data_IF_694367543669
#
_entry.id   IF_694367543669
#
_cell.length_a   1.000
_cell.length_b   1.000
_cell.length_c   1.000
_cell.angle_alpha   90.00
_cell.angle_beta   90.00
_cell.angle_gamma   90.00
#
_symmetry.space_group_name_H-M   'P 1'
#
loop_
_entity.id
_entity.type
_entity.pdbx_description
1 polymer ?
#
# COMPACT_ATOMS: atom_id res chain seq x y z
N UNK A 1 -9.76 2.10 11.41
CA UNK A 1 -8.57 1.60 10.43
C UNK A 1 -9.68 1.45 9.16
N UNK A 2 -10.82 0.60 9.06
CA UNK A 2 -11.38 0.52 7.37
C UNK A 2 -12.10 1.93 7.28
N UNK A 3 -12.57 2.50 8.19
CA UNK A 3 -12.76 4.02 7.74
C UNK A 3 -12.16 5.07 7.24
N UNK A 4 -11.08 4.70 8.28
CA UNK A 4 -9.67 5.54 8.16
C UNK A 4 -8.75 5.48 7.03
N UNK A 5 -8.82 4.31 6.13
CA UNK A 5 -8.32 4.14 4.80
C UNK A 5 -8.89 4.57 3.70
N UNK A 6 -10.51 4.33 3.99
CA UNK A 6 -11.37 4.92 3.13
C UNK A 6 -11.31 6.04 2.84
N UNK A 7 -11.44 6.89 3.72
CA UNK A 7 -11.25 8.36 4.13
C UNK A 7 -10.29 9.18 3.37
N UNK A 8 -9.21 8.37 3.85
CA UNK A 8 -7.73 8.61 3.13
C UNK A 8 -8.16 8.19 1.67
N UNK A 9 -8.42 7.43 0.97
CA UNK A 9 -9.05 7.09 -0.58
C UNK A 9 -9.49 7.89 -1.09
N UNK A 10 -10.41 8.64 -0.28
CA UNK A 10 -11.54 9.59 -0.88
C UNK A 10 -11.68 10.80 -0.75
N UNK A 11 -10.84 11.54 0.04
CA UNK A 11 -9.98 12.75 -0.14
C UNK A 11 -9.04 13.03 -1.03
N UNK A 12 -8.05 11.73 -1.34
CA UNK A 12 -6.94 12.04 -2.27
C UNK A 12 -8.07 11.78 -4.03
N UNK A 13 -8.59 10.89 -3.77
CA UNK A 13 -9.59 10.88 -5.07
C UNK A 13 -10.90 11.93 -5.46
N UNK A 14 -11.11 12.89 -4.75
CA UNK A 14 -12.04 13.70 -4.84
C UNK A 14 -11.51 15.02 -5.44
N UNK A 15 -10.01 14.62 -5.63
CA UNK A 15 -9.78 16.05 -6.66
C UNK A 15 -9.70 15.72 -8.24
N UNK A 16 -9.68 14.30 -8.26
CA UNK A 16 -9.55 13.82 -9.57
C UNK A 16 -10.74 14.08 -10.34
N UNK A 17 -10.95 14.10 -11.79
CA UNK A 17 -12.09 14.53 -12.83
C UNK A 17 -12.87 12.94 -12.76
N UNK A 18 -13.82 12.68 -12.45
CA UNK A 18 -14.57 10.83 -12.71
C UNK A 18 -14.93 10.98 -14.02
N UNK A 19 -15.06 9.70 -14.30
CA UNK A 19 -15.86 9.19 -15.44
C UNK A 19 -15.94 7.76 -15.45
N UNK A 20 -17.10 7.32 -15.93
CA UNK A 20 -17.96 6.17 -15.93
C UNK A 20 -16.86 5.32 -16.91
N UNK A 21 -16.74 4.26 -16.37
CA UNK A 21 -16.03 3.25 -17.21
C UNK A 21 -16.89 1.95 -17.14
N UNK A 22 -17.37 0.95 -18.33
CA UNK A 22 -17.87 -0.37 -18.51
C UNK A 22 -16.87 -1.44 -18.25
N UNK A 23 -16.61 -2.58 -16.98
CA UNK A 23 -16.54 -3.46 -17.23
C UNK A 23 -16.78 -4.88 -16.82
N UNK A 24 -16.69 -5.80 -17.28
CA UNK A 24 -17.86 -6.88 -17.17
C UNK A 24 -19.26 -6.46 -17.17
N UNK A 25 -19.77 -5.50 -17.85
CA UNK A 25 -21.15 -5.14 -17.39
C UNK A 25 -21.54 -4.37 -16.03
N UNK A 26 -20.60 -4.25 -15.30
CA UNK A 26 -20.77 -3.06 -14.28
C UNK A 26 -20.11 -1.86 -14.77
N UNK A 27 -20.71 -0.72 -14.66
CA UNK A 27 -20.43 0.59 -14.02
C UNK A 27 -19.59 0.85 -13.44
N UNK A 28 -18.46 1.60 -13.16
CA UNK A 28 -17.40 1.54 -12.12
C UNK A 28 -17.02 3.29 -12.34
N UNK A 29 -16.69 4.30 -11.23
CA UNK A 29 -15.95 5.80 -11.08
C UNK A 29 -14.46 5.05 -11.62
N UNK A 30 -14.09 5.86 -12.68
CA UNK A 30 -12.71 5.98 -13.15
C UNK A 30 -12.23 7.41 -12.53
N UNK A 31 -11.58 7.67 -11.77
CA UNK A 31 -10.58 8.99 -11.45
C UNK A 31 -9.93 9.51 -11.86
N UNK A 32 -9.67 10.21 -13.25
CA UNK A 32 -8.70 10.41 -14.27
C UNK A 32 -7.63 11.05 -13.82
N UNK A 33 -6.64 10.65 -14.58
CA UNK A 33 -5.04 11.34 -13.50
C UNK A 33 -4.90 11.97 -14.70
N UNK A 34 -4.33 13.36 -14.95
CA UNK A 34 -4.51 14.04 -15.94
C UNK A 34 -2.46 14.08 -16.28
N UNK A 35 -1.81 13.99 -15.26
CA UNK A 35 -0.22 13.03 -15.01
C UNK A 35 0.12 11.90 -15.82
N UNK A 36 -1.04 11.03 -16.34
CA UNK A 36 -1.24 9.51 -16.82
C UNK A 36 -1.69 9.43 -18.13
N UNK A 37 -2.26 11.21 -18.63
CA UNK A 37 -2.95 10.78 -19.63
C UNK A 37 -2.04 11.15 -20.95
N UNK A 38 -2.46 10.49 -22.23
CA UNK A 38 -1.59 11.27 -23.47
C UNK A 38 -3.04 11.82 -24.37
N UNK A 39 -3.17 12.39 -24.68
CA UNK A 39 -3.90 13.08 -25.77
C UNK A 39 -3.86 12.54 -26.99
N UNK A 40 -2.68 12.58 -27.62
CA UNK A 40 -2.22 12.39 -29.00
C UNK A 40 -2.24 11.21 -29.21
N UNK A 41 -2.03 9.93 -28.05
CA UNK A 41 -2.38 8.41 -28.35
C UNK A 41 -3.83 7.72 -27.73
N UNK A 42 -4.70 8.83 -27.29
CA UNK A 42 -6.09 8.84 -26.96
C UNK A 42 -6.08 7.99 -25.56
N UNK A 43 -4.83 7.80 -24.51
CA UNK A 43 -4.62 7.48 -23.54
C UNK A 43 -5.33 7.99 -22.54
N UNK A 44 -6.66 7.67 -21.84
CA UNK A 44 -7.18 8.04 -20.53
C UNK A 44 -7.28 7.42 -19.07
N UNK A 45 -5.42 7.43 -18.68
CA UNK A 45 -5.21 6.54 -17.15
C UNK A 45 -5.89 7.24 -16.12
N UNK A 46 -6.15 6.67 -14.97
CA UNK A 46 -6.75 6.56 -14.05
C UNK A 46 -7.10 5.89 -12.68
N UNK A 47 -6.98 6.15 -11.91
CA UNK A 47 -7.66 5.02 -10.47
C UNK A 47 -8.67 4.55 -10.41
N UNK A 48 -9.13 3.85 -10.22
CA UNK A 48 -10.16 2.84 -10.16
C UNK A 48 -10.65 2.42 -8.29
N UNK A 49 -11.46 3.01 -8.54
CA UNK A 49 -11.73 2.62 -6.52
C UNK A 49 -13.12 2.08 -6.25
N UNK A 50 -13.60 0.77 -5.73
CA UNK A 50 -14.41 -0.04 -5.70
C UNK A 50 -14.11 -0.82 -4.43
N UNK A 51 -15.44 -0.58 -3.83
CA UNK A 51 -15.41 -1.21 -2.74
C UNK A 51 -16.60 -2.61 -3.13
N UNK A 52 -16.00 -3.90 -2.96
CA UNK A 52 -16.37 -5.31 -3.28
C UNK A 52 -17.21 -5.72 -2.59
N UNK A 53 -18.28 -6.06 -2.76
CA UNK A 53 -19.26 -7.40 -2.34
C UNK A 53 -18.97 -8.85 -2.11
N UNK A 54 -18.32 -9.06 -3.32
CA UNK A 54 -18.44 -10.27 -3.69
C UNK A 54 -16.73 -10.69 -4.26
N UNK A 55 -16.61 -11.83 -3.87
CA UNK A 55 -15.04 -12.72 -4.26
C UNK A 55 -14.56 -12.32 -6.08
N UNK A 56 -16.16 -12.96 -6.14
CA UNK A 56 -15.61 -13.12 -7.93
C UNK A 56 -15.31 -11.79 -8.49
N UNK A 57 -15.72 -10.78 -8.51
CA UNK A 57 -15.51 -9.40 -8.84
C UNK A 57 -13.94 -8.85 -8.64
N UNK A 58 -13.55 -8.70 -7.44
CA UNK A 58 -12.44 -9.13 -6.46
C UNK A 58 -11.21 -9.83 -7.92
N UNK A 59 -11.76 -11.16 -8.03
CA UNK A 59 -11.17 -12.02 -8.48
C UNK A 59 -10.79 -11.60 -10.30
N UNK A 60 -11.73 -11.02 -10.63
CA UNK A 60 -11.87 -10.76 -12.02
C UNK A 60 -10.67 -9.11 -12.36
N UNK A 61 -11.41 -8.66 -10.78
CA UNK A 61 -10.32 -7.44 -11.38
C UNK A 61 -8.76 -7.36 -11.16
N UNK A 62 -8.18 -8.77 -10.45
CA UNK A 62 -7.33 -9.05 -10.03
C UNK A 62 -6.76 -9.52 -11.34
N UNK A 63 -6.98 -10.34 -11.75
CA UNK A 63 -6.42 -11.36 -12.33
C UNK A 63 -6.86 -11.78 -13.82
N UNK A 64 -8.27 -11.02 -14.35
CA UNK A 64 -8.73 -11.17 -15.39
C UNK A 64 -8.84 -10.13 -16.60
N UNK A 65 -8.97 -9.03 -15.90
CA UNK A 65 -9.70 -7.67 -16.37
C UNK A 65 -7.70 -7.60 -17.41
N UNK A 66 -8.31 -6.77 -18.32
CA UNK A 66 -7.02 -6.38 -18.98
C UNK A 66 -7.45 -5.42 -19.76
N UNK A 67 -6.88 -3.66 -19.27
CA UNK A 67 -7.31 -2.61 -19.63
C UNK A 67 -7.11 -2.19 -21.34
N UNK A 68 -8.11 -1.58 -21.73
CA UNK A 68 -8.41 -1.32 -23.33
C UNK A 68 -6.61 -0.97 -23.92
N UNK A 69 -5.95 -0.81 -24.86
CA UNK A 69 -4.89 -0.15 -25.03
C UNK A 69 -5.12 1.45 -25.21
N UNK A 70 -6.30 1.71 -25.52
CA UNK A 70 -6.76 3.53 -25.69
C UNK A 70 -7.74 3.27 -25.05
N UNK A 71 -8.26 4.99 -25.54
CA UNK A 71 -9.76 4.98 -24.07
C UNK A 71 -9.42 5.11 -22.87
N UNK A 72 -10.29 5.15 -21.96
CA UNK A 72 -10.40 5.10 -20.20
C UNK A 72 -9.76 4.63 -19.70
N UNK A 73 -9.27 4.20 -19.46
CA UNK A 73 -8.75 2.56 -18.81
C UNK A 73 -8.04 2.88 -17.14
N UNK A 74 -8.31 1.94 -16.32
CA UNK A 74 -7.20 2.29 -14.89
C UNK A 74 -6.02 1.78 -15.22
N UNK A 75 -4.92 2.55 -14.12
CA UNK A 75 -3.82 2.22 -13.98
C UNK A 75 -3.35 1.35 -12.78
N UNK A 76 -4.10 2.18 -11.85
CA UNK A 76 -4.23 1.48 -10.47
C UNK A 76 -5.84 0.79 -10.15
N UNK A 77 -5.68 -0.10 -9.92
CA UNK A 77 -6.65 -0.42 -9.15
C UNK A 77 -6.93 -0.61 -8.12
N UNK A 78 -7.76 0.25 -6.87
CA UNK A 78 -7.92 0.45 -5.37
C UNK A 78 -9.13 -0.46 -4.76
N UNK A 79 -8.97 -1.55 -4.47
CA UNK A 79 -10.48 -2.71 -4.38
C UNK A 79 -10.05 -2.98 -2.76
N UNK A 80 -11.45 -2.28 -2.01
CA UNK A 80 -11.61 -3.06 -0.47
C UNK A 80 -12.73 -4.22 -0.48
N UNK A 81 -12.42 -5.02 0.23
CA UNK A 81 -13.36 -6.57 0.01
C UNK A 81 -13.10 -6.92 1.37
N UNK A 82 -14.19 -7.53 2.17
CA UNK A 82 -13.77 -8.55 3.06
C UNK A 82 -12.37 -8.20 4.34
N UNK A 83 -12.57 -7.00 5.01
CA UNK A 83 -11.55 -6.48 5.60
C UNK A 83 -10.24 -6.22 5.38
N UNK A 84 -10.25 -6.46 3.69
CA UNK A 84 -8.52 -6.08 3.11
C UNK A 84 -8.97 -5.10 2.06
N UNK A 85 -7.56 -4.67 1.67
CA UNK A 85 -7.10 -3.87 0.70
C UNK A 85 -6.58 -4.41 -0.47
N UNK A 86 -6.90 -4.53 -1.38
CA UNK A 86 -6.10 -4.43 -2.56
C UNK A 86 -5.47 -3.77 -3.68
N UNK A 87 -4.49 -3.81 -4.42
CA UNK A 87 -3.55 -2.36 -4.84
C UNK A 87 -3.47 -3.41 -5.92
N UNK A 88 -3.71 -2.87 -7.71
CA UNK A 88 -3.56 -3.82 -8.56
C UNK A 88 -2.62 -2.72 -9.65
N UNK A 89 -1.59 -2.66 -9.93
CA UNK A 89 -0.85 -2.08 -11.19
C UNK A 89 -1.40 -2.99 -12.34
N UNK A 90 -2.27 -2.70 -13.00
CA UNK A 90 -2.65 -2.97 -14.43
C UNK A 90 -1.76 -2.85 -15.48
N UNK A 91 -0.63 -1.90 -15.70
CA UNK A 91 -0.05 -1.99 -16.43
C UNK A 91 1.73 -2.76 -16.50
N UNK A 92 1.87 -2.93 -15.09
CA UNK A 92 3.01 -3.84 -14.89
C UNK A 92 2.86 -5.14 -14.11
N UNK A 93 1.11 -5.43 -14.22
CA UNK A 93 0.55 -6.60 -13.87
C UNK A 93 1.18 -7.10 -12.14
N UNK A 94 1.35 -6.13 -11.50
CA UNK A 94 1.82 -6.49 -9.70
C UNK A 94 0.37 -5.84 -9.02
N UNK A 95 0.71 -6.72 -7.98
CA UNK A 95 -0.58 -6.45 -7.00
C UNK A 95 -0.07 -6.71 -5.83
N UNK A 96 -0.40 -5.71 -4.67
CA UNK A 96 -0.44 -6.01 -3.34
C UNK A 96 -1.72 -6.92 -2.55
N UNK A 97 -1.98 -7.16 -1.58
CA UNK A 97 -2.82 -7.26 -0.71
C UNK A 97 -3.04 -6.89 0.99
N UNK A 98 -3.12 -6.06 1.63
CA UNK A 98 -3.23 -5.69 3.06
C UNK A 98 -4.44 -6.04 3.75
N UNK A 99 -4.24 -6.80 4.55
CA UNK A 99 -5.33 -6.83 5.83
C UNK A 99 -5.54 -5.54 5.98
N UNK A 100 -6.74 -4.72 6.01
CA UNK A 100 -6.96 -3.21 7.08
C UNK A 100 -6.50 -3.09 8.20
N UNK A 101 -6.71 -4.07 8.97
CA UNK A 101 -6.23 -3.89 10.25
C UNK A 101 -4.75 -4.11 10.70
N UNK A 102 -3.87 -4.35 9.93
CA UNK A 102 -2.85 -4.74 9.73
C UNK A 102 -1.82 -3.29 8.90
N UNK A 103 -2.78 -2.09 8.65
CA UNK A 103 -2.27 -1.19 7.69
C UNK A 103 -1.61 -0.47 8.54
N UNK A 104 -0.73 -0.29 8.51
CA UNK A 104 0.44 0.58 9.36
C UNK A 104 0.27 1.90 8.63
N UNK A 105 1.10 3.00 9.66
CA UNK A 105 1.19 4.68 9.18
C UNK A 105 1.90 5.07 7.78
N UNK A 106 3.26 4.03 8.03
CA UNK A 106 3.95 4.24 6.56
C UNK A 106 3.39 3.87 5.12
N UNK A 107 2.85 3.05 5.16
CA UNK A 107 2.15 2.59 4.14
C UNK A 107 0.89 3.48 3.61
N UNK A 108 0.28 4.05 4.44
CA UNK A 108 -0.87 5.28 4.36
C UNK A 108 0.05 6.30 4.06
N UNK A 109 1.15 6.49 4.36
CA UNK A 109 1.97 7.60 3.70
C UNK A 109 2.37 7.82 2.23
N UNK A 110 2.94 6.11 2.09
CA UNK A 110 2.82 5.98 0.81
C UNK A 110 1.61 5.80 -0.07
N UNK A 111 0.52 5.28 0.49
CA UNK A 111 -0.57 5.30 -0.29
C UNK A 111 -0.92 7.02 -0.76
N UNK A 112 -0.78 7.56 0.35
CA UNK A 112 -1.05 9.06 0.20
C UNK A 112 -0.51 9.95 -1.05
N UNK A 113 0.84 9.14 -0.77
CA UNK A 113 2.24 9.98 -1.47
C UNK A 113 1.60 9.87 -3.37
N UNK A 114 1.78 8.22 -3.30
CA UNK A 114 0.84 7.62 -4.22
C UNK A 114 -0.33 8.70 -5.42
N UNK A 115 -1.18 8.16 -4.45
CA UNK A 115 -2.55 9.17 -4.79
C UNK A 115 -2.21 10.73 -5.20
N UNK A 116 -1.55 11.24 -4.28
CA UNK A 116 -1.36 12.77 -4.27
C UNK A 116 -0.42 13.47 -5.59
N UNK A 117 0.48 12.76 -6.55
CA UNK A 117 1.53 12.64 -6.56
C UNK A 117 1.65 11.67 -7.85
N UNK A 118 1.24 11.20 -8.38
CA UNK A 118 0.95 9.61 -9.21
C UNK A 118 1.66 9.40 -10.45
N UNK A 119 3.04 10.11 -9.83
CA UNK A 119 4.49 9.69 -11.07
C UNK A 119 4.93 8.59 -10.64
N UNK A 120 5.56 7.42 -11.94
CA UNK A 120 6.06 6.56 -11.92
C UNK A 120 6.85 5.90 -10.78
N UNK A 121 7.63 6.67 -9.89
CA UNK A 121 8.25 6.88 -8.69
C UNK A 121 7.58 5.82 -7.48
N UNK A 122 6.45 7.22 -7.25
CA UNK A 122 5.51 6.99 -6.23
C UNK A 122 4.59 5.73 -6.23
N UNK A 123 4.51 5.49 -7.82
CA UNK A 123 3.77 4.37 -8.04
C UNK A 123 4.33 2.99 -7.57
N UNK A 124 5.80 3.54 -8.23
CA UNK A 124 6.29 1.72 -7.99
C UNK A 124 6.91 1.81 -6.39
N UNK A 125 7.05 2.58 -5.44
CA UNK A 125 7.24 2.82 -4.18
C UNK A 125 6.38 2.18 -3.60
N UNK A 126 4.93 2.46 -4.25
CA UNK A 126 3.44 1.78 -3.35
C UNK A 126 3.20 0.35 -3.27
N UNK A 127 4.16 -0.43 -4.56
CA UNK A 127 4.37 -1.90 -4.67
C UNK A 127 5.65 -2.46 -3.84
N UNK A 128 6.63 -1.55 -3.27
CA UNK A 128 7.82 -2.26 -2.82
C UNK A 128 7.52 -2.35 -1.38
N UNK A 129 8.30 -2.83 -0.85
CA UNK A 129 8.34 -3.51 0.85
C UNK A 129 9.09 -2.60 1.60
N UNK A 130 9.45 -1.63 1.47
CA UNK A 130 10.34 -0.88 2.84
C UNK A 130 9.63 -0.19 3.62
N UNK A 131 8.07 -0.28 3.49
CA UNK A 131 7.07 -0.15 4.83
C UNK A 131 7.48 -1.38 5.59
N UNK A 132 7.76 -2.44 5.30
CA UNK A 132 7.95 -3.52 6.04
C UNK A 132 9.14 -3.02 6.66
N UNK A 133 10.15 -2.97 6.22
CA UNK A 133 11.62 -2.65 6.78
C UNK A 133 11.87 -1.48 7.51
N UNK A 134 10.69 -0.43 6.79
CA UNK A 134 10.62 0.64 8.00
C UNK A 134 9.78 0.31 9.44
N UNK A 135 9.06 -0.20 9.49
CA UNK A 135 8.68 -0.62 10.48
C UNK A 135 9.57 -1.67 11.36
N UNK A 136 9.71 -2.59 10.68
CA UNK A 136 10.80 -3.64 11.75
C UNK A 136 11.88 -2.92 12.37
N UNK A 137 12.75 -1.70 11.51
CA UNK A 137 13.27 -0.74 12.08
C UNK A 137 12.90 -0.25 13.49
N UNK A 138 11.85 0.50 13.10
CA UNK A 138 11.06 1.15 14.66
C UNK A 138 10.91 0.05 15.76
N UNK A 139 10.36 -0.91 15.31
CA UNK A 139 9.98 -1.99 16.25
C UNK A 139 11.07 -2.29 17.19
N UNK A 140 12.48 -2.85 16.23
CA UNK A 140 13.57 -2.89 16.65
C UNK A 140 14.44 -1.76 17.76
N UNK A 141 14.02 -0.53 17.36
CA UNK A 141 14.55 0.38 17.90
C UNK A 141 14.15 0.20 19.21
N UNK A 142 12.31 0.26 19.29
CA UNK A 142 11.49 0.59 20.59
C UNK A 142 11.96 -0.62 21.50
N UNK A 143 12.01 -2.14 21.38
CA UNK A 143 12.25 -3.02 21.47
C UNK A 143 14.12 -2.88 22.24
N UNK A 144 14.52 -2.38 21.63
CA UNK A 144 16.55 -1.99 22.47
C UNK A 144 15.98 -1.18 23.46
N UNK A 145 15.46 -0.01 23.03
CA UNK A 145 15.25 0.81 24.08
C UNK A 145 14.28 0.45 25.65
N UNK A 146 13.32 -0.67 25.24
CA UNK A 146 12.79 -1.31 26.02
C UNK A 146 13.71 -2.28 26.73
N UNK A 147 14.43 -2.87 26.48
CA UNK A 147 15.44 -3.56 27.20
C UNK A 147 16.25 -2.94 27.80
N UNK A 148 16.97 -2.21 27.48
CA UNK A 148 17.98 -1.20 28.10
C UNK A 148 17.01 -0.34 29.97
N UNK A 149 15.90 -0.01 29.66
CA UNK A 149 15.65 0.58 30.67
C UNK A 149 15.14 -0.57 31.80
N UNK A 150 15.31 -2.26 30.99
CA UNK A 150 14.27 -2.55 31.81
C UNK A 150 15.11 -4.18 32.76
N UNK A 151 15.76 -4.27 31.78
CA UNK A 151 17.19 -5.11 32.08
C UNK A 151 18.07 -4.55 33.41
N UNK A 152 17.65 -5.18 34.55
CA UNK A 152 18.13 -4.68 36.19
C UNK A 152 19.56 -6.10 36.45
N UNK A 153 20.14 -5.60 36.78
CA UNK A 153 21.35 -6.61 37.18
C UNK A 153 22.64 -6.48 36.31
N UNK A 154 22.61 -5.53 35.71
CA UNK A 154 24.01 -5.14 34.82
C UNK A 154 24.15 -3.53 35.43
N UNK A 155 25.00 -3.21 36.66
CA UNK A 155 25.00 -1.94 36.93
C UNK A 155 25.71 -1.18 35.56
N UNK A 156 27.06 -1.51 35.05
CA UNK A 156 27.95 -1.05 34.23
C UNK A 156 26.87 -0.34 33.13
N UNK A 157 26.81 0.77 32.67
CA UNK A 157 25.91 0.85 31.31
C UNK A 157 26.26 0.40 29.86
N UNK A 158 27.73 0.93 29.57
CA UNK A 158 28.21 0.19 28.28
C UNK A 158 27.77 -1.78 28.46
N UNK A 159 28.31 -2.11 29.57
CA UNK A 159 27.76 -3.67 29.33
C UNK A 159 26.64 -4.19 29.26
N UNK A 160 25.47 -3.26 29.78
CA UNK A 160 24.38 -3.28 29.70
C UNK A 160 23.77 -3.38 28.40
N UNK A 161 24.43 -2.38 27.56
CA UNK A 161 24.10 -2.08 26.06
C UNK A 161 24.72 -3.26 25.16
N UNK A 162 25.67 -3.36 25.17
CA UNK A 162 26.31 -4.93 25.12
C UNK A 162 25.52 -5.95 25.19
N UNK A 163 25.22 -6.21 26.13
CA UNK A 163 24.23 -7.01 26.10
C UNK A 163 23.07 -7.23 25.53
N UNK A 164 22.54 -6.01 25.23
CA UNK A 164 21.36 -5.81 24.94
C UNK A 164 21.41 -5.85 23.65
N UNK A 165 22.15 -5.87 23.13
CA UNK A 165 22.27 -6.10 21.31
C UNK A 165 23.19 -7.01 21.14
N UNK A 166 23.74 -7.94 22.00
CA UNK A 166 23.76 -9.07 21.40
C UNK A 166 22.56 -10.03 21.61
N UNK A 167 22.07 -9.81 22.74
CA UNK A 167 20.96 -10.57 22.97
C UNK A 167 19.52 -10.23 21.83
N UNK A 168 19.32 -9.19 21.42
CA UNK A 168 18.70 -8.39 20.30
C UNK A 168 18.77 -9.31 18.88
N UNK A 169 20.43 -9.02 18.50
CA UNK A 169 20.87 -9.82 17.67
C UNK A 169 20.68 -11.18 17.45
N UNK A 170 21.10 -11.81 18.37
CA UNK A 170 20.63 -13.40 18.86
C UNK A 170 19.04 -13.87 18.44
N UNK A 171 17.95 -12.92 18.84
CA UNK A 171 16.48 -13.27 18.76
C UNK A 171 16.19 -12.70 17.33
N UNK A 172 16.80 -11.77 16.58
CA UNK A 172 17.14 -11.49 15.10
C UNK A 172 16.96 -12.54 14.26
N UNK A 173 18.46 -13.66 14.53
CA UNK A 173 18.81 -14.57 14.32
C UNK A 173 17.99 -15.89 14.05
N UNK A 174 17.40 -16.20 15.48
CA UNK A 174 16.31 -16.99 15.66
C UNK A 174 15.04 -16.81 15.03
N UNK A 175 14.58 -15.27 14.67
CA UNK A 175 13.38 -15.22 14.05
C UNK A 175 14.10 -15.56 12.40
N UNK A 176 14.96 -15.27 12.11
CA UNK A 176 15.36 -15.16 10.09
C UNK A 176 15.60 -16.73 10.19
N UNK A 177 15.73 -17.80 11.06
CA UNK A 177 15.77 -19.37 10.92
C UNK A 177 14.48 -19.96 10.55
#
# INVERSE_FOLDING_TARGET
>A
MKSEVKKLIEKELEKYKQKDVKILDKQYTLYIVPELCDEDLNIFEGFLFVEADNKSEVSYLKTRYKPPVSGYAPRIGIILYDGHLLLKDYRKNKHIIKTLKKINKTFLNKLKKALSDPKEENLNKLFDRSDVIEEFYILYKKARKFLLKNIKGIPEEEKREEFVDNFMMQMLTLWYL
#
